data_IF_511269708638
#
_entry.id   IF_511269708638
#
_cell.length_a   1.000
_cell.length_b   1.000
_cell.length_c   1.000
_cell.angle_alpha   90.00
_cell.angle_beta   90.00
_cell.angle_gamma   90.00
#
_symmetry.space_group_name_H-M   'P 1'
#
loop_
_entity.id
_entity.type
_entity.pdbx_description
1 polymer ?
#
# COMPACT_ATOMS: atom_id res chain seq x y z
N UNK A 1 -5.78 -30.68 25.85
CA UNK A 1 -7.26 -30.52 24.77
C UNK A 1 -6.90 -29.59 24.09
N UNK A 2 -7.34 -29.51 22.79
CA UNK A 2 -7.16 -29.16 21.60
C UNK A 2 -8.55 -28.19 21.17
N UNK A 3 -8.24 -26.39 22.14
CA UNK A 3 -9.07 -25.84 21.46
C UNK A 3 -8.76 -25.54 20.03
N UNK A 4 -10.16 -25.11 19.36
CA UNK A 4 -9.89 -24.28 17.61
C UNK A 4 -10.98 -22.86 17.67
N UNK A 5 -10.72 -21.99 17.21
CA UNK A 5 -11.31 -21.00 17.05
C UNK A 5 -12.64 -21.12 16.56
N UNK A 6 -13.90 -20.52 16.53
CA UNK A 6 -14.99 -19.92 16.46
C UNK A 6 -14.96 -18.58 15.71
N UNK A 7 -15.12 -18.47 14.45
CA UNK A 7 -14.98 -16.87 13.85
C UNK A 7 -13.66 -15.74 13.51
N UNK A 8 -14.41 -14.74 13.32
CA UNK A 8 -13.27 -13.66 13.92
C UNK A 8 -12.81 -12.91 15.00
N UNK A 9 -13.19 -13.64 15.80
CA UNK A 9 -12.33 -13.04 17.05
C UNK A 9 -10.77 -12.97 17.23
N UNK A 10 -10.54 -11.65 17.76
CA UNK A 10 -8.67 -11.84 17.56
C UNK A 10 -8.00 -12.93 18.40
N UNK A 11 -7.72 -13.35 17.84
CA UNK A 11 -6.28 -13.57 17.79
C UNK A 11 -5.42 -13.78 18.92
N UNK A 12 -5.44 -12.29 19.30
CA UNK A 12 -4.71 -11.95 20.94
C UNK A 12 -5.42 -11.95 22.00
N UNK A 13 -6.58 -11.72 21.84
CA UNK A 13 -7.82 -11.43 23.28
C UNK A 13 -8.25 -12.62 23.73
N UNK A 14 -8.14 -14.22 22.71
CA UNK A 14 -8.18 -15.19 23.07
C UNK A 14 -7.17 -15.79 24.17
N UNK A 15 -5.97 -15.48 23.41
CA UNK A 15 -4.69 -16.11 23.82
C UNK A 15 -4.08 -15.50 25.16
N UNK A 16 -4.81 -14.22 25.56
CA UNK A 16 -5.04 -13.22 26.85
C UNK A 16 -5.76 -13.76 27.61
N UNK A 17 -6.72 -14.19 27.35
CA UNK A 17 -8.26 -14.84 28.14
C UNK A 17 -7.43 -15.90 28.59
N UNK A 18 -7.12 -17.14 27.53
CA UNK A 18 -6.75 -18.70 28.12
C UNK A 18 -5.37 -18.08 28.82
N UNK A 19 -4.62 -17.57 29.43
CA UNK A 19 -3.33 -17.46 30.06
C UNK A 19 -4.18 -16.61 31.50
N UNK A 20 -4.40 -15.98 30.92
CA UNK A 20 -5.24 -15.31 32.57
C UNK A 20 -6.65 -16.19 33.25
N UNK A 21 -6.89 -17.18 32.27
CA UNK A 21 -7.20 -18.55 32.78
C UNK A 21 -6.46 -19.45 33.68
N UNK A 22 -5.83 -19.49 33.21
CA UNK A 22 -4.36 -21.19 33.22
C UNK A 22 -3.65 -19.98 34.70
N UNK A 23 -3.63 -18.80 34.87
CA UNK A 23 -3.41 -18.20 35.83
C UNK A 23 -4.41 -18.04 36.74
N UNK A 24 -5.16 -17.85 36.61
CA UNK A 24 -6.01 -17.97 37.71
C UNK A 24 -6.96 -19.13 38.34
N UNK A 25 -6.55 -20.57 37.73
CA UNK A 25 -6.24 -21.52 38.19
C UNK A 25 -5.19 -22.19 38.40
N UNK A 26 -4.20 -21.92 38.45
CA UNK A 26 -3.11 -22.51 39.51
C UNK A 26 -3.61 -22.95 40.56
N UNK A 27 -4.31 -22.33 41.41
CA UNK A 27 -4.70 -22.89 43.10
C UNK A 27 -5.43 -24.34 43.38
N UNK A 28 -6.00 -25.11 41.56
CA UNK A 28 -6.83 -26.01 42.25
C UNK A 28 -5.61 -27.36 41.36
N UNK A 29 -4.42 -27.51 41.66
CA UNK A 29 -4.19 -28.60 40.93
C UNK A 29 -2.90 -29.04 41.77
N UNK A 30 -2.52 -30.31 42.34
CA UNK A 30 -1.44 -30.91 43.65
C UNK A 30 -0.55 -30.81 42.98
N UNK A 31 0.73 -30.64 44.22
CA UNK A 31 1.80 -30.40 43.63
C UNK A 31 2.52 -31.52 42.96
N UNK A 32 3.14 -31.27 41.97
CA UNK A 32 3.56 -32.19 40.88
C UNK A 32 3.52 -31.97 39.02
N UNK A 33 2.30 -31.34 38.92
CA UNK A 33 2.04 -30.80 37.37
C UNK A 33 2.42 -29.80 37.21
N UNK A 34 3.65 -29.26 36.23
CA UNK A 34 3.83 -28.09 35.84
C UNK A 34 3.18 -27.93 33.93
N UNK A 35 2.10 -27.19 34.14
CA UNK A 35 1.50 -27.09 32.87
C UNK A 35 2.75 -25.82 31.89
N UNK A 36 3.01 -26.60 30.98
CA UNK A 36 3.97 -25.91 29.95
C UNK A 36 3.45 -25.53 28.37
N UNK A 37 3.63 -24.59 27.93
CA UNK A 37 2.77 -23.96 26.68
C UNK A 37 3.83 -24.15 25.97
N UNK A 38 3.31 -25.59 25.14
CA UNK A 38 4.44 -26.21 23.84
C UNK A 38 4.33 -25.49 22.65
N UNK A 39 3.03 -24.90 22.05
CA UNK A 39 3.61 -24.37 21.21
C UNK A 39 2.68 -22.84 20.72
N UNK A 40 2.81 -21.75 21.05
CA UNK A 40 2.29 -20.73 21.41
C UNK A 40 2.65 -19.59 20.07
N UNK A 41 2.03 -20.04 19.19
CA UNK A 41 2.14 -19.34 17.68
C UNK A 41 1.51 -17.65 17.96
N UNK A 42 1.13 -17.19 18.74
CA UNK A 42 0.68 -15.99 18.97
C UNK A 42 2.32 -15.12 19.48
N UNK A 43 3.58 -15.61 19.82
CA UNK A 43 4.42 -14.96 19.57
C UNK A 43 5.38 -14.89 18.81
N UNK A 44 5.35 -15.53 17.43
CA UNK A 44 5.55 -15.68 16.27
C UNK A 44 4.70 -14.57 15.46
N UNK A 45 3.30 -14.62 15.49
CA UNK A 45 2.56 -13.51 15.37
C UNK A 45 2.96 -12.00 15.68
N UNK A 46 3.10 -12.13 17.13
CA UNK A 46 3.87 -10.63 17.86
C UNK A 46 4.78 -10.45 16.96
N UNK A 47 6.03 -10.75 16.47
CA UNK A 47 7.37 -10.80 16.04
C UNK A 47 7.48 -10.47 14.60
N UNK A 48 6.28 -10.75 14.34
CA UNK A 48 5.93 -10.65 12.25
C UNK A 48 5.44 -9.38 12.75
N UNK A 49 4.59 -8.64 13.54
CA UNK A 49 3.82 -7.24 13.85
C UNK A 49 4.75 -6.48 14.14
N UNK A 50 5.72 -6.56 14.95
CA UNK A 50 6.75 -5.42 15.68
C UNK A 50 7.38 -5.35 14.02
N UNK A 51 8.70 -5.93 13.46
CA UNK A 51 9.05 -6.24 11.98
C UNK A 51 8.39 -5.56 11.01
N UNK A 52 7.28 -5.81 10.20
CA UNK A 52 6.05 -5.32 9.41
C UNK A 52 5.85 -3.69 10.17
N UNK A 53 5.67 -3.83 11.16
CA UNK A 53 5.99 -1.85 11.73
C UNK A 53 7.33 -1.25 11.97
N UNK A 54 8.28 -1.75 11.94
CA UNK A 54 9.63 -0.76 12.17
C UNK A 54 9.85 -1.18 10.58
N UNK A 55 9.81 -2.12 9.96
CA UNK A 55 10.03 -1.81 8.41
C UNK A 55 9.25 -1.04 7.66
N UNK A 56 7.84 -0.63 7.77
CA UNK A 56 6.42 0.32 7.52
C UNK A 56 7.39 1.37 7.98
N UNK A 57 7.92 1.97 9.43
CA UNK A 57 8.42 3.14 9.61
C UNK A 57 9.66 3.64 9.08
N UNK A 58 10.54 2.56 8.95
CA UNK A 58 11.97 2.73 8.09
C UNK A 58 11.88 3.15 6.87
N UNK A 59 10.73 2.83 6.07
CA UNK A 59 10.01 2.92 4.90
C UNK A 59 10.07 3.93 4.47
N UNK A 60 8.52 4.51 5.40
CA UNK A 60 8.29 5.92 5.62
C UNK A 60 9.27 6.94 5.67
N UNK A 61 10.21 6.67 6.56
CA UNK A 61 11.42 7.54 7.12
C UNK A 61 12.06 7.66 5.99
N UNK A 62 13.11 6.85 5.24
CA UNK A 62 13.69 6.47 4.04
C UNK A 62 13.17 7.70 2.66
N UNK A 63 11.50 6.98 2.69
CA UNK A 63 10.86 8.08 1.66
C UNK A 63 10.98 9.19 1.57
N UNK A 64 10.69 9.84 3.17
CA UNK A 64 10.68 11.33 3.82
C UNK A 64 11.88 11.77 3.33
N UNK A 65 12.72 11.02 3.43
CA UNK A 65 14.01 12.01 3.80
C UNK A 65 14.85 12.31 1.63
N UNK A 66 14.61 10.80 1.25
CA UNK A 66 14.67 11.39 -0.49
C UNK A 66 13.71 12.14 -0.75
N UNK A 67 12.21 12.37 -0.48
CA UNK A 67 11.96 13.78 -0.48
C UNK A 67 12.20 14.82 0.11
N UNK A 68 12.70 15.29 1.12
CA UNK A 68 12.98 16.20 2.15
C UNK A 68 14.06 16.92 0.99
N UNK A 69 15.37 15.80 0.13
CA UNK A 69 16.62 16.11 -0.42
C UNK A 69 16.25 16.62 -1.46
N UNK A 70 15.29 15.80 -2.31
CA UNK A 70 15.14 16.22 -4.00
C UNK A 70 14.03 17.43 -3.86
N UNK A 71 13.38 17.79 -2.83
CA UNK A 71 12.59 19.01 -3.41
C UNK A 71 12.62 20.20 -3.56
N UNK A 72 12.50 20.82 -4.75
CA UNK A 72 11.86 21.87 -5.14
C UNK A 72 10.57 21.91 -4.55
N UNK A 73 10.58 21.97 -3.86
CA UNK A 73 9.03 21.71 -2.52
C UNK A 73 7.69 21.58 -2.92
N UNK A 74 7.40 22.56 -3.87
CA UNK A 74 5.54 22.32 -4.64
C UNK A 74 5.86 21.37 -5.12
N UNK A 75 6.53 21.02 -6.14
CA UNK A 75 6.65 19.80 -7.64
C UNK A 75 6.37 18.28 -7.06
N UNK A 76 7.67 18.04 -5.92
CA UNK A 76 7.50 16.55 -5.67
C UNK A 76 6.38 16.38 -4.26
N UNK A 77 5.87 17.39 -3.28
CA UNK A 77 4.54 17.74 -2.54
C UNK A 77 3.67 16.83 -3.70
N UNK A 78 3.22 17.54 -4.92
CA UNK A 78 2.03 17.12 -5.31
C UNK A 78 2.09 15.47 -6.04
N UNK A 79 3.47 15.53 -6.46
CA UNK A 79 3.88 14.08 -7.12
C UNK A 79 3.32 12.90 -5.47
N UNK A 80 4.31 13.55 -4.65
CA UNK A 80 3.92 12.09 -3.43
C UNK A 80 2.66 12.25 -2.76
N UNK A 81 1.53 12.89 -2.61
CA UNK A 81 0.37 12.96 -2.90
C UNK A 81 -0.72 12.27 -3.77
N UNK A 82 0.07 11.69 -4.97
CA UNK A 82 -1.06 11.35 -6.18
C UNK A 82 -0.54 10.09 -6.02
N UNK A 83 0.25 9.26 -4.98
CA UNK A 83 0.62 7.93 -4.93
C UNK A 83 -0.38 7.51 -3.76
N UNK A 84 -0.84 8.03 -2.22
CA UNK A 84 -1.54 7.39 -1.71
C UNK A 84 -3.11 7.29 -2.33
N UNK A 85 -2.90 8.67 -3.04
CA UNK A 85 -4.59 8.41 -3.39
C UNK A 85 -4.84 8.14 -4.27
N UNK A 86 -3.80 7.42 -5.34
CA UNK A 86 -3.98 6.30 -6.06
C UNK A 86 -4.19 4.63 -5.14
N UNK A 87 -3.04 4.73 -4.58
CA UNK A 87 -3.63 3.36 -3.85
C UNK A 87 -4.46 3.49 -3.06
N UNK A 88 -6.03 4.08 -2.45
CA UNK A 88 -6.77 4.60 -2.04
C UNK A 88 -7.86 4.40 -3.15
N UNK A 89 -7.90 4.76 -4.07
CA UNK A 89 -8.52 5.09 -5.24
C UNK A 89 -8.51 3.20 -5.70
N UNK A 90 -7.33 2.62 -6.35
CA UNK A 90 -7.56 1.49 -5.95
C UNK A 90 -7.98 0.24 -5.64
N UNK A 91 -7.54 0.48 -4.04
CA UNK A 91 -8.24 -0.30 -3.52
C UNK A 91 -9.62 -0.24 -2.75
N UNK A 92 -10.41 0.90 -3.21
CA UNK A 92 -11.49 1.32 -3.46
C UNK A 92 -12.59 0.69 -4.39
N UNK A 93 -11.83 1.04 -5.56
CA UNK A 93 -12.41 0.06 -6.99
C UNK A 93 -12.19 -1.16 -7.18
N UNK A 94 -11.21 -1.72 -6.23
CA UNK A 94 -10.91 -2.98 -6.75
C UNK A 94 -12.07 -4.11 -6.05
N UNK A 95 -12.69 -3.92 -4.90
CA UNK A 95 -14.38 -4.42 -4.45
C UNK A 95 -15.24 -4.19 -5.19
N UNK A 96 -15.09 -3.11 -5.96
CA UNK A 96 -16.36 -2.56 -7.09
C UNK A 96 -16.55 -4.29 -8.69
N UNK A 97 -14.93 -4.03 -8.83
CA UNK A 97 -14.77 -4.68 -10.15
C UNK A 97 -14.15 -6.39 -9.72
N UNK A 98 -14.92 -6.77 -8.64
CA UNK A 98 -14.36 -8.11 -7.95
C UNK A 98 -12.54 -8.30 -8.29
N UNK A 99 -12.09 -7.67 -8.34
CA UNK A 99 -10.41 -7.63 -8.40
C UNK A 99 -9.95 -8.05 -7.01
N UNK A 100 -9.23 -9.16 -6.81
CA UNK A 100 -8.07 -9.48 -5.83
C UNK A 100 -6.75 -9.18 -5.91
N UNK A 101 -6.14 -8.75 -4.93
CA UNK A 101 -4.37 -8.57 -4.56
C UNK A 101 -4.17 -9.91 -5.23
N UNK A 102 -3.59 -9.75 -6.62
CA UNK A 102 -2.35 -10.82 -7.09
C UNK A 102 -1.55 -10.15 -7.58
N UNK A 103 -0.45 -11.22 -7.92
CA UNK A 103 0.99 -10.96 -9.04
C UNK A 103 1.09 -10.46 -9.46
N UNK A 104 -0.07 -10.18 -10.63
CA UNK A 104 -0.57 -9.43 -11.92
C UNK A 104 -0.81 -8.32 -11.49
N UNK A 105 -1.85 -8.52 -10.37
CA UNK A 105 -2.48 -7.24 -9.84
C UNK A 105 -1.35 -5.84 -9.38
N UNK A 106 -0.24 -6.64 -8.86
CA UNK A 106 0.83 -6.23 -8.19
C UNK A 106 2.01 -5.09 -9.06
N UNK A 107 2.03 -5.93 -10.25
CA UNK A 107 3.32 -5.70 -11.15
C UNK A 107 1.96 -4.98 -12.29
N UNK A 108 1.10 -4.05 -12.62
CA UNK A 108 -0.06 -3.45 -13.01
C UNK A 108 0.01 -2.40 -11.91
N UNK A 109 0.17 -2.40 -10.96
CA UNK A 109 0.81 -1.34 -9.93
C UNK A 109 1.87 -0.69 -10.08
N UNK A 110 3.24 -1.38 -10.22
CA UNK A 110 4.41 -0.94 -10.49
C UNK A 110 4.48 0.32 -11.72
N UNK A 111 3.92 -0.60 -13.05
CA UNK A 111 3.84 -0.43 -13.75
C UNK A 111 3.23 1.45 -13.88
N UNK A 112 1.86 1.47 -13.61
CA UNK A 112 0.88 2.54 -13.39
C UNK A 112 1.90 3.92 -12.35
N UNK A 113 2.44 3.47 -11.29
CA UNK A 113 2.92 3.92 -10.45
C UNK A 113 4.42 4.68 -11.11
N UNK A 114 5.00 3.84 -11.89
CA UNK A 114 5.95 4.72 -13.24
C UNK A 114 5.85 5.53 -13.64
N UNK A 115 4.72 5.27 -14.59
CA UNK A 115 4.03 6.27 -15.45
C UNK A 115 3.70 7.57 -14.76
N UNK A 116 2.81 7.58 -13.39
CA UNK A 116 2.42 8.71 -12.98
C UNK A 116 3.61 9.69 -12.12
N UNK A 117 4.44 9.02 -12.00
CA UNK A 117 6.05 9.84 -11.61
C UNK A 117 6.43 10.31 -12.25
N UNK A 118 7.09 9.40 -13.68
CA UNK A 118 7.37 10.23 -14.69
C UNK A 118 6.27 11.36 -15.36
N UNK A 119 5.29 10.95 -15.88
CA UNK A 119 3.94 12.01 -16.11
C UNK A 119 4.58 13.19 -15.46
N UNK A 120 4.51 13.02 -14.12
CA UNK A 120 4.61 14.60 -12.84
C UNK A 120 6.34 15.42 -13.03
N UNK A 121 6.93 14.75 -13.16
CA UNK A 121 8.25 15.40 -13.61
C UNK A 121 8.61 15.89 -14.97
N UNK A 122 7.37 14.98 -16.31
CA UNK A 122 7.42 15.82 -17.26
C UNK A 122 6.88 17.22 -17.57
N UNK A 123 5.58 16.87 -16.88
CA UNK A 123 4.68 18.09 -16.16
C UNK A 123 5.39 19.38 -15.53
N UNK A 124 6.39 19.41 -14.57
CA UNK A 124 6.98 20.28 -13.89
C UNK A 124 8.21 20.33 -14.74
N UNK A 125 9.16 19.80 -15.71
CA UNK A 125 10.02 20.37 -16.39
C UNK A 125 9.39 21.12 -17.92
N UNK A 126 8.20 20.71 -18.21
CA UNK A 126 7.37 21.99 -19.22
C UNK A 126 7.20 22.87 -18.70
N UNK A 127 7.09 23.00 -17.40
CA UNK A 127 6.50 24.43 -16.62
C UNK A 127 8.02 25.25 -16.33
N UNK A 128 9.00 24.65 -16.30
CA UNK A 128 10.51 24.82 -15.81
C UNK A 128 11.05 25.64 -17.19
N UNK A 129 10.72 24.95 -18.27
CA UNK A 129 10.73 25.47 -19.85
C UNK A 129 9.81 26.52 -19.96
N UNK A 130 8.74 27.14 -19.60
CA UNK A 130 7.78 27.72 -19.81
C UNK A 130 8.18 28.76 -18.88
N UNK A 131 8.67 29.06 -17.78
CA UNK A 131 9.13 29.40 -16.82
C UNK A 131 10.61 30.28 -17.82
N UNK A 132 11.76 29.80 -18.31
CA UNK A 132 12.38 30.11 -18.97
C UNK A 132 12.15 30.59 -20.68
N UNK A 133 11.27 30.19 -21.06
CA UNK A 133 10.52 31.10 -22.32
C UNK A 133 9.57 32.35 -22.05
N UNK A 134 9.81 33.07 -20.46
CA UNK A 134 9.34 34.43 -20.32
C UNK A 134 7.58 34.00 -20.18
N UNK A 135 7.80 33.22 -19.53
CA UNK A 135 6.30 33.24 -18.96
C UNK A 135 6.54 32.68 -17.40
N UNK A 136 6.81 33.43 -16.89
CA UNK A 136 7.21 33.19 -15.21
C UNK A 136 5.81 33.30 -14.65
N UNK A 137 5.73 32.51 -13.71
CA UNK A 137 4.94 32.43 -12.41
C UNK A 137 3.37 31.46 -13.01
N UNK A 138 2.24 31.49 -12.27
CA UNK A 138 1.01 30.85 -12.77
C UNK A 138 0.75 30.68 -14.24
N UNK A 139 1.12 31.66 -14.93
CA UNK A 139 0.62 31.97 -16.18
C UNK A 139 1.48 30.49 -16.98
N UNK A 140 2.57 30.37 -16.53
CA UNK A 140 3.39 29.52 -17.23
C UNK A 140 3.11 28.31 -16.72
N UNK A 141 2.84 27.89 -15.56
CA UNK A 141 2.30 26.98 -14.76
C UNK A 141 1.01 26.47 -15.72
N UNK A 142 0.02 26.98 -15.81
CA UNK A 142 -0.94 27.10 -16.63
C UNK A 142 -1.07 26.48 -17.88
N UNK A 143 0.44 26.98 -18.71
CA UNK A 143 0.17 26.87 -19.99
C UNK A 143 0.99 25.34 -20.06
N UNK A 144 1.75 25.34 -19.44
CA UNK A 144 3.00 23.81 -19.33
C UNK A 144 2.39 22.75 -18.85
N UNK A 145 1.19 22.89 -17.87
CA UNK A 145 0.22 21.99 -17.25
C UNK A 145 -0.55 21.50 -18.29
N UNK A 146 -1.43 22.73 -19.09
CA UNK A 146 -2.54 22.37 -20.49
C UNK A 146 -1.32 21.35 -21.85
N UNK A 147 -0.63 21.78 -22.31
CA UNK A 147 0.53 21.35 -22.78
C UNK A 147 0.29 19.79 -22.49
N UNK A 148 0.65 19.17 -21.12
CA UNK A 148 0.95 18.01 -21.06
C UNK A 148 -0.23 17.21 -20.95
N UNK A 149 -1.06 17.71 -20.89
CA UNK A 149 -2.39 17.37 -20.98
C UNK A 149 -3.22 15.86 -21.92
N UNK A 150 -2.43 16.44 -22.89
CA UNK A 150 -2.37 15.61 -24.54
C UNK A 150 -1.83 14.22 -24.45
N UNK A 151 -0.55 14.44 -24.10
CA UNK A 151 0.44 13.06 -24.53
C UNK A 151 0.21 12.78 -23.11
N UNK A 152 0.16 12.95 -21.85
CA UNK A 152 0.01 12.21 -20.37
C UNK A 152 -1.37 11.46 -20.32
N UNK A 153 -2.62 12.01 -21.02
CA UNK A 153 -3.71 11.18 -21.62
C UNK A 153 -3.57 9.90 -22.56
N UNK A 154 -3.38 9.97 -23.41
CA UNK A 154 -2.91 9.27 -24.33
C UNK A 154 -1.59 8.16 -23.73
N UNK A 155 -0.78 8.36 -23.15
CA UNK A 155 -0.09 7.68 -22.01
C UNK A 155 -0.98 6.62 -21.45
N UNK A 156 -1.56 7.25 -20.27
CA UNK A 156 -3.06 6.38 -19.70
C UNK A 156 -3.15 5.63 -20.20
N UNK A 157 -4.25 6.29 -21.34
CA UNK A 157 -4.94 5.22 -21.77
C UNK A 157 -4.62 4.22 -22.96
N UNK A 158 -3.25 4.12 -23.15
CA UNK A 158 -2.42 2.95 -24.34
C UNK A 158 -2.61 2.39 -22.44
N UNK A 159 -2.00 2.51 -21.78
CA UNK A 159 -1.86 1.24 -20.53
C UNK A 159 -3.08 0.79 -20.35
N UNK A 160 -3.99 1.60 -19.56
CA UNK A 160 -5.33 0.63 -19.85
C UNK A 160 -5.56 -0.03 -20.96
N UNK A 161 -5.48 0.08 -22.22
CA UNK A 161 -5.63 -0.49 -23.03
C UNK A 161 -4.99 -1.92 -23.15
N UNK A 162 -3.58 -1.38 -22.73
CA UNK A 162 -2.78 -2.81 -22.61
C UNK A 162 -2.95 -3.75 -21.14
N UNK A 163 -3.65 -3.46 -20.37
CA UNK A 163 -3.97 -4.22 -19.34
C UNK A 163 -5.51 -5.06 -19.41
N UNK A 164 -6.36 -4.14 -20.06
CA UNK A 164 -7.87 -4.34 -20.21
C UNK A 164 -7.95 -5.78 -20.54
N UNK A 165 -7.34 -6.36 -21.50
CA UNK A 165 -7.58 -7.68 -21.42
C UNK A 165 -7.32 -8.55 -20.47
N UNK A 166 -6.09 -8.22 -19.53
CA UNK A 166 -6.29 -9.33 -17.92
C UNK A 166 -7.44 -9.33 -16.62
N UNK A 167 -8.00 -7.94 -17.09
CA UNK A 167 -9.35 -8.08 -16.35
C UNK A 167 -9.98 -9.08 -16.63
N UNK A 168 -10.35 -9.11 -17.95
CA UNK A 168 -11.45 -10.01 -18.53
C UNK A 168 -10.66 -12.03 -18.47
N UNK A 169 -9.29 -11.89 -18.37
CA UNK A 169 -9.20 -13.40 -18.15
C UNK A 169 -8.89 -13.52 -16.11
N UNK A 170 -8.94 -12.41 -15.66
CA UNK A 170 -8.31 -12.84 -14.20
C UNK A 170 -10.02 -13.35 -13.58
N UNK A 171 -11.44 -12.70 -14.34
CA UNK A 171 -12.03 -13.04 -13.75
C UNK A 171 -12.67 -14.46 -13.79
N UNK A 172 -12.03 -15.33 -14.80
CA UNK A 172 -12.66 -16.70 -15.14
C UNK A 172 -11.56 -17.75 -14.51
N UNK A 173 -10.72 -16.86 -14.08
CA UNK A 173 -9.50 -17.80 -13.37
C UNK A 173 -10.00 -18.37 -11.64
N UNK A 174 -11.22 -17.65 -11.21
CA UNK A 174 -11.42 -17.68 -10.03
C UNK A 174 -12.59 -18.88 -9.58
N UNK A 175 -12.66 -19.58 -10.74
CA UNK A 175 -13.63 -20.72 -10.79
C UNK A 175 -13.38 -22.04 -11.60
N UNK A 176 -12.23 -22.29 -10.56
CA UNK A 176 -12.12 -24.12 -10.69
C UNK A 176 -11.99 -24.71 -9.32
#
# INVERSE_FOLDING_TARGET
MKVFRVGEENAIAISETVQEYIDGSRHRFPDGIELTTWQDDSTYLRGRRDLMIRNGLTGFGLVFLVLALFLRFRLAFWVSLGIPISFLGTFWLMPTLDVSISMISLFAFIVVLGIVVDDAILIGENIHAHHERGTPGLKGAIAGAIEMAKPVTFAVATSIAAFAPMIFTAGNTGKS
#
